data_IF_134081627178
#
_entry.id   IF_134081627178
#
_cell.length_a   1.000
_cell.length_b   1.000
_cell.length_c   1.000
_cell.angle_alpha   90.00
_cell.angle_beta   90.00
_cell.angle_gamma   90.00
#
_symmetry.space_group_name_H-M   'P 1'
#
loop_
_entity.id
_entity.type
_entity.pdbx_description
1 polymer ?
#
# COMPACT_ATOMS: atom_id res chain seq x y z
N UNK A 1 41.77 34.36 5.98
CA UNK A 1 41.83 33.01 5.39
C UNK A 1 40.30 32.45 5.73
N UNK A 2 40.17 31.55 4.58
CA UNK A 2 38.36 31.12 4.54
C UNK A 2 38.78 29.67 4.55
N UNK A 3 38.29 29.34 5.92
CA UNK A 3 37.75 27.67 5.57
C UNK A 3 36.26 27.14 5.26
N UNK A 4 36.32 26.41 4.38
CA UNK A 4 35.01 25.79 4.18
C UNK A 4 34.48 25.29 5.21
N UNK A 5 32.80 25.51 5.25
CA UNK A 5 32.64 24.67 6.07
C UNK A 5 31.66 22.99 4.93
N UNK A 6 32.37 21.96 5.20
CA UNK A 6 32.19 20.66 4.35
C UNK A 6 30.50 20.42 4.60
N UNK A 7 29.66 20.69 3.99
CA UNK A 7 28.21 20.24 4.27
C UNK A 7 28.61 18.35 3.67
N UNK A 8 28.18 17.70 4.56
CA UNK A 8 28.26 16.25 5.49
C UNK A 8 26.93 15.55 4.29
N UNK A 9 27.72 14.66 3.45
CA UNK A 9 26.69 14.32 2.62
C UNK A 9 25.14 14.00 3.15
N UNK A 10 24.19 14.74 2.92
CA UNK A 10 22.60 14.86 3.10
C UNK A 10 22.61 12.98 2.80
N UNK A 11 22.14 12.58 4.25
CA UNK A 11 21.89 10.93 4.33
C UNK A 11 20.34 11.27 3.76
N UNK A 12 20.33 10.78 2.18
CA UNK A 12 18.90 10.42 1.86
C UNK A 12 18.56 9.31 2.13
N UNK A 13 17.69 9.98 3.16
CA UNK A 13 17.08 8.46 4.09
C UNK A 13 16.13 7.67 3.05
N UNK A 14 16.43 6.69 2.53
CA UNK A 14 15.57 5.98 1.48
C UNK A 14 14.47 5.99 2.07
N UNK A 15 13.27 6.79 0.84
CA UNK A 15 11.59 6.61 1.30
C UNK A 15 11.59 5.31 1.58
N UNK A 16 10.38 4.92 2.34
CA UNK A 16 9.56 3.88 2.43
C UNK A 16 9.93 3.07 0.98
N UNK A 17 10.58 1.87 0.58
CA UNK A 17 10.65 1.38 -0.89
C UNK A 17 9.39 0.50 -0.88
N UNK A 18 8.01 1.49 -1.25
CA UNK A 18 6.87 0.68 -1.35
C UNK A 18 7.20 -0.60 -1.71
N UNK A 19 6.82 -2.07 -1.18
CA UNK A 19 7.33 -3.29 -1.49
C UNK A 19 6.54 -3.36 -2.62
N UNK A 20 6.79 -3.36 -3.52
CA UNK A 20 6.13 -3.85 -5.04
C UNK A 20 5.17 -5.18 -5.09
N UNK A 21 4.09 -5.28 -4.24
CA UNK A 21 3.36 -6.48 -3.97
C UNK A 21 2.62 -6.66 -5.34
N UNK A 22 3.63 -8.32 -5.45
CA UNK A 22 3.16 -8.89 -6.93
C UNK A 22 2.14 -9.42 -6.43
N UNK A 23 0.88 -8.96 -6.93
CA UNK A 23 -0.50 -9.10 -6.87
C UNK A 23 -0.61 -10.60 -7.28
N UNK A 24 0.19 -11.43 -8.59
CA UNK A 24 0.04 -12.63 -8.88
C UNK A 24 -0.25 -14.08 -8.26
N UNK A 25 0.69 -13.45 -7.10
CA UNK A 25 1.31 -14.45 -6.08
C UNK A 25 0.26 -14.63 -4.87
N UNK A 26 -0.52 -13.38 -4.71
CA UNK A 26 -1.77 -13.71 -3.94
C UNK A 26 -2.44 -14.75 -3.76
N UNK A 27 -2.65 -15.50 -2.53
CA UNK A 27 -4.37 -15.91 -2.54
C UNK A 27 -5.41 -14.88 -2.51
N UNK A 28 -5.86 -14.23 -3.83
CA UNK A 28 -6.94 -13.23 -3.44
C UNK A 28 -8.21 -13.39 -2.99
N UNK A 29 -8.70 -14.89 -2.59
CA UNK A 29 -9.58 -14.66 -1.99
C UNK A 29 -9.71 -14.79 -0.43
N UNK A 30 -8.34 -15.19 -0.04
CA UNK A 30 -7.88 -14.55 1.58
C UNK A 30 -7.67 -13.33 1.77
N UNK A 31 -7.25 -12.53 0.55
CA UNK A 31 -6.94 -11.26 0.38
C UNK A 31 -8.29 -10.34 0.57
N UNK A 32 -8.80 -10.78 -0.14
CA UNK A 32 -10.06 -10.11 -0.51
C UNK A 32 -11.32 -9.92 0.72
N UNK A 33 -10.83 -11.31 1.40
CA UNK A 33 -11.91 -11.21 2.48
C UNK A 33 -11.21 -10.35 3.64
N UNK A 34 -10.23 -10.61 3.68
CA UNK A 34 -9.68 -9.55 4.86
C UNK A 34 -9.47 -8.02 4.54
N UNK A 35 -9.07 -7.71 3.19
CA UNK A 35 -9.38 -6.19 2.95
C UNK A 35 -10.78 -5.58 3.31
N UNK A 36 -11.51 -6.67 2.87
CA UNK A 36 -13.44 -6.11 3.43
C UNK A 36 -13.60 -6.57 4.75
N UNK A 37 -13.16 -7.61 5.90
CA UNK A 37 -13.03 -7.06 6.92
C UNK A 37 -12.49 -6.11 7.39
N UNK A 38 -11.66 -5.55 7.23
CA UNK A 38 -11.14 -4.29 7.63
C UNK A 38 -11.32 -3.15 7.23
N UNK A 39 -12.02 -3.20 5.75
CA UNK A 39 -12.27 -1.67 5.45
C UNK A 39 -13.75 -1.58 6.42
N UNK A 40 -14.45 -2.96 6.72
CA UNK A 40 -15.30 -2.66 7.81
C UNK A 40 -15.55 -2.10 8.64
N UNK A 41 -14.48 -2.86 9.66
CA UNK A 41 -13.78 -2.43 10.52
C UNK A 41 -13.03 -0.42 10.63
N UNK A 42 -12.71 -0.08 9.74
CA UNK A 42 -12.31 1.07 9.21
C UNK A 42 -13.68 2.08 9.12
N UNK A 43 -14.73 1.85 8.61
CA UNK A 43 -16.35 2.37 8.76
C UNK A 43 -16.76 2.67 10.04
N UNK A 44 -16.15 1.23 10.55
CA UNK A 44 -17.11 1.47 11.92
C UNK A 44 -16.21 2.40 13.15
N UNK A 45 -15.19 2.84 12.87
CA UNK A 45 -14.43 3.39 13.91
C UNK A 45 -14.52 5.21 13.25
N UNK A 46 -14.85 5.33 11.99
CA UNK A 46 -14.84 6.60 11.30
C UNK A 46 -13.55 6.46 10.48
N UNK A 47 -12.85 5.69 10.18
CA UNK A 47 -11.98 6.19 9.41
C UNK A 47 -11.79 5.87 8.17
N UNK A 48 -12.59 6.64 7.43
CA UNK A 48 -13.22 6.89 6.23
C UNK A 48 -11.88 7.07 4.94
N UNK A 49 -10.54 7.74 5.16
CA UNK A 49 -9.44 7.91 4.31
C UNK A 49 -9.06 6.39 4.53
N UNK A 50 -9.16 5.65 5.35
CA UNK A 50 -8.26 4.01 5.70
C UNK A 50 -9.08 3.50 4.64
N UNK A 51 -10.48 3.34 4.95
CA UNK A 51 -11.78 2.95 4.36
C UNK A 51 -11.78 2.85 2.63
N UNK A 52 -11.42 4.40 2.06
CA UNK A 52 -11.94 4.14 0.80
C UNK A 52 -10.28 4.04 0.32
N UNK A 53 -9.09 3.51 0.87
CA UNK A 53 -7.89 3.28 0.32
C UNK A 53 -8.30 1.78 0.44
N UNK A 54 -8.34 1.33 1.12
CA UNK A 54 -9.04 -0.81 1.12
C UNK A 54 -9.86 -0.60 0.35
N UNK A 55 -11.08 0.26 -0.41
CA UNK A 55 -11.58 -0.16 -1.59
C UNK A 55 -10.77 -0.15 -2.61
N UNK A 56 -9.67 1.10 -2.69
CA UNK A 56 -9.00 0.64 -4.17
C UNK A 56 -7.97 -0.33 -4.23
N UNK A 57 -7.76 -1.01 -2.79
CA UNK A 57 -7.09 -1.93 -2.64
C UNK A 57 -7.75 -3.39 -3.36
N UNK A 58 -9.58 -3.55 -2.63
CA UNK A 58 -10.39 -4.02 -2.74
C UNK A 58 -10.73 -4.38 -4.66
N UNK A 59 -10.71 -3.20 -5.38
CA UNK A 59 -11.09 -3.20 -6.93
C UNK A 59 -9.44 -3.50 -7.38
N UNK A 60 -8.54 -3.44 -6.95
CA UNK A 60 -7.34 -3.87 -7.57
C UNK A 60 -7.14 -5.14 -7.62
N UNK A 61 -7.75 -5.88 -6.78
CA UNK A 61 -7.39 -7.54 -6.31
C UNK A 61 -8.72 -8.25 -6.98
N UNK A 62 -9.91 -7.66 -7.07
CA UNK A 62 -10.76 -8.12 -8.22
C UNK A 62 -10.41 -7.90 -10.06
N UNK A 63 -9.96 -7.09 -9.97
CA UNK A 63 -9.02 -6.53 -11.59
C UNK A 63 -7.77 -7.86 -11.46
N UNK A 64 -7.16 -8.19 -10.89
CA UNK A 64 -5.88 -9.41 -11.04
C UNK A 64 -7.11 -10.49 -10.89
N UNK A 65 -8.07 -11.24 -9.86
CA UNK A 65 -8.96 -12.18 -10.19
C UNK A 65 -9.27 -12.19 -11.91
N UNK A 66 -10.13 -11.13 -12.34
CA UNK A 66 -10.36 -11.12 -13.70
C UNK A 66 -9.63 -11.56 -14.57
N UNK A 67 -8.46 -10.85 -14.24
CA UNK A 67 -7.24 -11.18 -15.45
C UNK A 67 -6.87 -12.72 -15.14
N UNK A 68 -7.00 -13.27 -14.13
CA UNK A 68 -6.00 -14.51 -13.66
C UNK A 68 -7.62 -15.25 -14.79
N UNK A 69 -8.83 -15.19 -14.94
CA UNK A 69 -9.88 -15.71 -15.37
C UNK A 69 -9.84 -15.33 -17.22
N UNK A 70 -9.65 -14.10 -17.52
CA UNK A 70 -9.32 -13.90 -18.71
C UNK A 70 -8.62 -14.80 -19.55
#
# INVERSE_FOLDING_TARGET
MSRPEQEGPGTAVPGPSVVELDLGKLDLSVELAAASAERHHQLLCGDREVADLLGAWIDALLDEWNRRRG
#
